data_IF_202517316472
#
_entry.id   IF_202517316472
#
_cell.length_a   1.000
_cell.length_b   1.000
_cell.length_c   1.000
_cell.angle_alpha   90.00
_cell.angle_beta   90.00
_cell.angle_gamma   90.00
#
_symmetry.space_group_name_H-M   'P 1'
#
loop_
_entity.id
_entity.type
_entity.pdbx_description
1 polymer ?
#
# COMPACT_ATOMS: atom_id res chain seq x y z
N UNK A 1 -41.57 6.46 1.49
CA UNK A 1 -42.23 6.06 2.70
C UNK A 1 -41.33 6.55 3.46
N UNK A 2 -40.99 8.25 4.00
CA UNK A 2 -39.98 8.89 4.28
C UNK A 2 -40.39 10.05 4.98
N UNK A 3 -41.37 10.30 6.11
CA UNK A 3 -41.93 11.11 6.98
C UNK A 3 -42.74 10.91 8.31
N UNK A 4 -42.55 9.76 8.37
CA UNK A 4 -43.17 9.17 9.87
C UNK A 4 -42.13 9.21 11.25
N UNK A 5 -40.99 9.43 11.15
CA UNK A 5 -40.01 9.43 12.10
C UNK A 5 -39.65 10.39 12.90
N UNK A 6 -39.89 11.54 12.44
CA UNK A 6 -39.39 12.97 13.10
C UNK A 6 -40.45 13.07 13.91
N UNK A 7 -41.28 12.56 14.95
CA UNK A 7 -42.61 13.08 15.82
C UNK A 7 -42.50 12.21 17.13
N UNK A 8 -41.41 11.87 17.69
CA UNK A 8 -40.73 11.58 19.22
C UNK A 8 -39.41 11.94 19.63
N UNK A 9 -39.39 12.87 20.03
CA UNK A 9 -38.74 14.10 20.70
C UNK A 9 -38.58 14.97 21.74
N UNK A 10 -40.20 15.05 21.52
CA UNK A 10 -40.40 16.55 22.90
C UNK A 10 -41.37 15.92 23.89
N UNK A 11 -40.66 15.31 24.89
CA UNK A 11 -41.21 15.16 25.78
C UNK A 11 -40.52 15.61 27.17
N UNK A 12 -40.53 16.49 27.86
CA UNK A 12 -40.22 16.55 29.06
C UNK A 12 -38.91 17.29 29.76
N UNK A 13 -38.46 18.27 29.65
CA UNK A 13 -37.62 19.17 30.63
C UNK A 13 -38.39 20.20 30.99
N UNK A 14 -38.89 20.67 31.83
CA UNK A 14 -39.33 21.95 32.31
C UNK A 14 -38.46 22.60 32.98
N UNK A 15 -38.85 24.56 32.77
CA UNK A 15 -38.12 25.20 33.19
C UNK A 15 -36.54 25.87 32.74
N UNK A 16 -36.88 26.43 31.07
CA UNK A 16 -36.57 27.30 30.46
C UNK A 16 -37.05 28.51 29.88
N UNK A 17 -37.68 29.44 30.68
CA UNK A 17 -38.13 30.76 29.97
C UNK A 17 -37.18 31.37 29.80
N UNK A 18 -36.43 31.73 28.03
CA UNK A 18 -35.52 32.48 27.41
C UNK A 18 -35.93 32.88 26.38
N UNK A 19 -36.72 33.57 26.23
CA UNK A 19 -36.58 34.23 24.42
C UNK A 19 -35.58 34.36 23.81
N UNK A 20 -36.00 33.38 22.52
CA UNK A 20 -35.13 33.42 21.64
C UNK A 20 -35.71 34.95 20.46
N UNK A 21 -34.32 35.47 20.55
CA UNK A 21 -34.56 36.57 19.66
C UNK A 21 -33.99 35.98 18.54
N UNK A 22 -34.33 36.42 17.23
CA UNK A 22 -34.25 36.09 15.67
C UNK A 22 -32.79 36.23 15.59
N UNK A 23 -31.59 35.54 15.44
CA UNK A 23 -30.72 35.44 14.99
C UNK A 23 -29.31 33.96 15.93
N UNK A 24 -29.93 33.30 15.29
CA UNK A 24 -29.06 31.96 15.21
C UNK A 24 -29.38 31.08 14.21
N UNK A 25 -29.17 31.40 13.28
CA UNK A 25 -28.86 30.15 12.08
C UNK A 25 -27.75 29.66 12.06
N UNK A 26 -26.63 30.11 12.74
CA UNK A 26 -25.66 29.32 12.44
C UNK A 26 -25.06 28.31 13.43
N UNK A 27 -25.95 27.93 14.45
CA UNK A 27 -25.59 27.11 15.49
C UNK A 27 -25.94 25.62 15.35
N UNK A 28 -26.69 25.47 13.66
CA UNK A 28 -27.66 24.17 13.54
C UNK A 28 -26.84 23.74 11.90
N UNK A 29 -25.71 24.49 11.98
CA UNK A 29 -24.85 24.36 10.76
C UNK A 29 -23.50 23.38 10.96
N UNK A 30 -23.20 23.52 12.10
CA UNK A 30 -21.53 22.92 13.07
C UNK A 30 -22.24 21.45 13.42
N UNK A 31 -23.75 20.76 13.16
CA UNK A 31 -23.61 19.62 14.14
C UNK A 31 -24.08 18.68 13.15
N UNK A 32 -23.82 19.03 11.56
CA UNK A 32 -23.36 18.22 10.29
C UNK A 32 -22.91 18.11 9.61
N UNK A 33 -21.54 18.66 10.07
CA UNK A 33 -20.20 18.77 9.08
C UNK A 33 -19.27 18.05 10.13
N UNK A 34 -19.43 17.08 10.89
CA UNK A 34 -18.80 16.26 10.83
C UNK A 34 -19.20 15.06 10.63
N UNK A 35 -19.05 14.72 9.48
CA UNK A 35 -19.33 13.74 8.60
C UNK A 35 -17.97 12.76 8.95
N UNK A 36 -18.03 12.27 10.11
CA UNK A 36 -16.92 11.53 9.81
C UNK A 36 -16.46 10.61 8.81
N UNK A 37 -15.75 11.82 7.72
CA UNK A 37 -14.70 10.77 7.20
C UNK A 37 -13.86 9.86 7.77
N UNK A 38 -14.55 8.18 7.43
CA UNK A 38 -13.86 7.27 8.47
C UNK A 38 -12.58 7.34 7.23
N UNK A 39 -11.46 7.64 8.22
CA UNK A 39 -10.52 7.52 7.59
C UNK A 39 -10.09 6.09 7.08
N UNK A 40 -9.53 6.05 5.74
CA UNK A 40 -9.44 4.77 5.08
C UNK A 40 -8.44 4.27 5.40
N UNK A 41 -8.57 2.94 5.35
CA UNK A 41 -7.54 1.98 6.23
C UNK A 41 -6.50 1.96 5.48
N UNK A 42 -5.70 1.42 6.36
CA UNK A 42 -4.15 1.21 5.71
C UNK A 42 -4.14 0.48 4.07
N UNK A 43 -4.93 -0.82 4.37
CA UNK A 43 -5.20 -1.56 3.36
C UNK A 43 -5.49 -1.22 2.18
N UNK A 44 -7.13 0.21 2.17
CA UNK A 44 -7.65 0.70 1.04
C UNK A 44 -6.44 1.39 0.66
N UNK A 45 -5.58 2.16 1.39
CA UNK A 45 -4.55 3.53 0.74
C UNK A 45 -3.59 2.32 0.36
N UNK A 46 -3.36 1.51 0.52
CA UNK A 46 -1.91 0.71 -0.24
C UNK A 46 -2.62 0.16 -1.71
N UNK A 47 -3.99 -0.63 -1.94
CA UNK A 47 -4.10 -1.16 -2.58
C UNK A 47 -4.75 0.56 -3.48
N UNK A 48 -5.03 1.12 -3.33
CA UNK A 48 -5.35 2.39 -3.91
C UNK A 48 -3.98 3.05 -4.67
N UNK A 49 -3.35 2.97 -4.17
CA UNK A 49 -2.31 3.02 -4.74
C UNK A 49 -1.05 2.67 -5.85
N UNK A 50 -1.35 1.06 -5.18
CA UNK A 50 -1.11 -0.23 -5.62
C UNK A 50 -1.54 -0.12 -7.55
N UNK A 51 -2.63 0.24 -7.86
CA UNK A 51 -3.69 0.01 -9.16
C UNK A 51 -3.29 1.81 -9.47
N UNK A 52 -2.94 2.79 -8.30
CA UNK A 52 -2.61 4.18 -9.41
C UNK A 52 -1.10 3.93 -10.00
N UNK A 53 -0.43 2.60 -9.53
CA UNK A 53 1.12 2.40 -10.35
C UNK A 53 0.73 1.77 -11.36
N UNK A 54 -0.06 0.58 -11.60
CA UNK A 54 -0.67 -0.02 -12.74
C UNK A 54 -1.22 1.61 -13.55
N UNK A 55 -2.27 2.03 -13.31
CA UNK A 55 -2.81 2.94 -14.26
C UNK A 55 -1.52 3.68 -14.75
N UNK A 56 -0.32 4.33 -13.97
CA UNK A 56 0.83 4.87 -14.39
C UNK A 56 1.88 4.80 -15.55
N UNK A 57 1.31 2.45 -15.59
CA UNK A 57 2.43 1.95 -15.98
C UNK A 57 4.13 2.14 -15.78
N UNK A 58 4.28 1.65 -14.08
CA UNK A 58 5.77 2.27 -13.85
C UNK A 58 6.26 1.34 -14.22
N UNK A 59 7.15 1.33 -15.15
CA UNK A 59 8.50 0.48 -16.15
C UNK A 59 8.91 -0.58 -15.12
N UNK A 60 9.19 -1.86 -14.79
CA UNK A 60 9.98 -2.67 -14.37
C UNK A 60 11.47 -2.61 -14.70
N UNK A 61 12.22 -1.93 -13.57
CA UNK A 61 13.46 -1.60 -13.79
C UNK A 61 14.30 -2.35 -13.12
N UNK A 62 15.22 -3.42 -13.14
CA UNK A 62 15.78 -3.96 -12.05
C UNK A 62 17.37 -3.04 -11.63
N UNK A 63 17.22 -2.35 -10.83
CA UNK A 63 18.13 -1.20 -10.54
C UNK A 63 18.72 -0.65 -9.16
N UNK A 64 19.82 -0.46 -8.58
CA UNK A 64 19.79 -0.18 -7.10
C UNK A 64 20.74 1.23 -7.42
N UNK A 65 20.65 2.49 -7.59
CA UNK A 65 20.99 3.22 -7.21
C UNK A 65 21.35 3.53 -5.81
N UNK A 66 22.35 5.04 -5.85
CA UNK A 66 22.13 5.38 -4.55
C UNK A 66 20.65 6.34 -4.63
N UNK A 67 20.33 6.57 -3.13
CA UNK A 67 18.73 7.70 -3.26
C UNK A 67 18.90 7.94 -1.89
N UNK A 68 18.72 9.27 -1.86
CA UNK A 68 18.37 9.94 -0.36
C UNK A 68 17.80 9.18 0.67
N UNK A 69 17.77 9.78 2.07
CA UNK A 69 17.57 9.31 2.65
C UNK A 69 16.91 10.31 4.32
N UNK A 70 16.32 9.94 5.03
CA UNK A 70 14.84 9.27 4.65
C UNK A 70 14.17 9.63 3.43
N UNK A 71 13.17 9.21 3.27
CA UNK A 71 11.94 9.01 2.07
C UNK A 71 12.51 9.21 1.00
N UNK A 72 13.94 8.44 0.32
CA UNK A 72 14.29 8.83 -1.64
C UNK A 72 13.37 7.81 -1.92
N UNK A 73 13.44 7.96 -2.78
CA UNK A 73 13.11 7.09 -4.03
C UNK A 73 13.81 6.78 -5.72
N UNK A 74 13.54 5.86 -6.69
CA UNK A 74 14.43 5.45 -7.51
C UNK A 74 13.57 6.62 -8.44
N UNK A 75 13.86 6.78 -9.35
CA UNK A 75 12.83 7.92 -10.44
C UNK A 75 11.66 7.17 -10.78
N UNK A 76 10.80 8.08 -11.21
CA UNK A 76 9.14 7.89 -10.80
C UNK A 76 8.64 6.53 -12.00
N UNK A 77 9.64 6.89 -12.98
CA UNK A 77 9.10 5.89 -14.09
C UNK A 77 9.57 4.63 -14.02
N UNK A 78 10.79 4.16 -12.93
CA UNK A 78 11.44 3.13 -12.40
C UNK A 78 9.97 2.54 -11.29
N UNK A 79 10.21 0.59 -11.30
CA UNK A 79 9.71 0.15 -10.06
C UNK A 79 9.89 -1.27 -10.43
N UNK A 80 11.25 -1.27 -9.29
CA UNK A 80 11.29 -3.18 -8.99
C UNK A 80 9.82 -3.98 -7.94
N UNK A 81 9.73 -4.90 -7.98
CA UNK A 81 8.26 -5.33 -7.22
C UNK A 81 8.71 -4.88 -5.51
N UNK A 82 9.61 -4.62 -5.28
CA UNK A 82 9.93 -4.22 -3.63
C UNK A 82 9.21 -2.72 -3.69
N UNK A 83 9.65 -1.95 -4.74
CA UNK A 83 9.40 -0.20 -5.06
C UNK A 83 7.80 -0.76 -4.64
N UNK A 84 7.22 -0.87 -5.55
CA UNK A 84 5.12 -1.55 -5.55
C UNK A 84 5.00 -0.87 -4.00
N UNK A 85 5.41 -1.88 -3.36
CA UNK A 85 5.39 -1.82 -2.24
C UNK A 85 5.43 -1.08 -1.01
N UNK A 86 6.98 -0.37 -1.87
CA UNK A 86 7.35 0.62 -0.63
C UNK A 86 6.55 1.58 -1.35
N UNK A 87 6.12 2.21 -2.47
CA UNK A 87 5.60 3.39 -2.39
C UNK A 87 3.95 3.08 -1.82
N UNK A 88 3.12 1.82 -2.50
CA UNK A 88 2.27 1.91 -1.97
C UNK A 88 1.77 2.21 -0.42
N UNK A 89 2.53 1.93 0.67
CA UNK A 89 2.76 1.65 1.93
C UNK A 89 3.09 3.28 2.03
N UNK A 90 3.60 4.10 1.49
CA UNK A 90 3.83 5.65 1.54
C UNK A 90 2.94 6.21 1.70
N UNK A 91 1.61 5.89 0.57
CA UNK A 91 0.06 6.34 0.67
C UNK A 91 -0.25 6.10 1.89
N UNK A 92 -0.13 4.90 2.41
CA UNK A 92 -0.81 4.75 4.17
C UNK A 92 -0.17 5.60 4.80
N UNK A 93 0.73 6.32 4.55
CA UNK A 93 1.94 7.03 5.66
C UNK A 93 2.94 6.67 6.34
N UNK A 94 3.47 5.54 5.67
CA UNK A 94 4.10 4.41 5.95
C UNK A 94 5.43 4.30 5.18
N UNK A 95 6.32 4.76 5.36
CA UNK A 95 7.89 4.61 4.45
C UNK A 95 8.75 3.84 5.26
N UNK A 96 8.60 2.55 4.35
CA UNK A 96 9.28 1.19 4.48
C UNK A 96 11.15 1.87 4.41
N UNK A 97 11.38 2.56 3.47
CA UNK A 97 12.61 2.91 3.43
C UNK A 97 13.17 3.15 5.15
N UNK A 98 12.69 3.80 5.62
CA UNK A 98 13.15 4.46 7.54
C UNK A 98 12.90 3.10 7.99
N UNK A 99 11.86 2.80 7.97
CA UNK A 99 11.32 1.87 9.07
C UNK A 99 12.08 0.65 9.25
N UNK A 100 12.52 -0.20 7.59
CA UNK A 100 13.18 -1.07 7.79
C UNK A 100 14.56 -0.59 8.13
N UNK A 101 15.25 0.47 7.31
CA UNK A 101 17.02 0.80 7.97
C UNK A 101 17.03 1.15 9.56
N UNK A 102 16.18 1.85 9.86
CA UNK A 102 15.93 1.48 11.86
C UNK A 102 16.23 0.31 12.35
N UNK A 103 15.20 -0.44 12.07
CA UNK A 103 15.01 -1.83 12.70
C UNK A 103 16.18 -2.13 12.33
N UNK A 104 16.91 -2.04 11.29
CA UNK A 104 17.89 -3.12 10.62
C UNK A 104 19.21 -2.92 11.69
N UNK A 105 19.01 -1.55 12.07
CA UNK A 105 20.45 -1.06 12.99
C UNK A 105 19.99 -1.50 14.30
N UNK A 106 19.01 -1.50 14.91
CA UNK A 106 18.23 -2.32 16.12
C UNK A 106 19.19 -4.07 16.03
N UNK A 107 18.06 -4.51 15.13
CA UNK A 107 18.43 -5.94 14.89
C UNK A 107 19.67 -6.55 13.91
N UNK A 108 20.37 -5.71 14.24
CA UNK A 108 21.86 -5.88 12.83
C UNK A 108 22.01 -7.24 12.54
N UNK A 109 21.96 -8.61 13.27
CA UNK A 109 22.28 -9.34 13.53
C UNK A 109 21.02 -10.33 12.16
N UNK A 110 19.97 -9.96 12.61
CA UNK A 110 19.09 -10.55 11.74
C UNK A 110 18.94 -10.60 10.76
N UNK A 111 19.14 -8.87 9.63
CA UNK A 111 18.91 -8.56 8.34
C UNK A 111 20.44 -9.07 7.92
N UNK A 112 21.77 -8.84 8.67
CA UNK A 112 22.61 -9.57 7.96
C UNK A 112 22.40 -11.19 7.61
N UNK A 113 21.99 -12.16 8.65
CA UNK A 113 21.89 -13.77 8.69
C UNK A 113 20.60 -13.56 7.53
N UNK A 114 19.34 -12.67 7.26
CA UNK A 114 18.43 -12.71 6.00
C UNK A 114 19.07 -12.79 4.93
N UNK A 115 20.11 -11.75 4.64
CA UNK A 115 20.56 -11.58 3.54
C UNK A 115 21.89 -12.29 2.86
N UNK A 116 22.69 -13.07 3.97
CA UNK A 116 23.58 -14.19 4.03
C UNK A 116 22.61 -15.41 3.21
N UNK A 117 21.66 -16.22 3.93
CA UNK A 117 20.45 -16.97 3.65
C UNK A 117 20.35 -16.51 1.95
N UNK A 118 20.09 -15.46 1.53
CA UNK A 118 19.73 -14.96 0.13
C UNK A 118 21.07 -14.94 -1.07
N UNK A 119 22.41 -15.47 -0.37
CA UNK A 119 23.65 -15.45 -1.19
C UNK A 119 24.37 -14.02 -1.13
N UNK A 120 23.57 -12.83 -0.41
CA UNK A 120 24.20 -11.69 -0.55
C UNK A 120 24.98 -11.06 0.91
N UNK A 121 25.92 -10.54 0.83
CA UNK A 121 26.78 -10.42 1.67
C UNK A 121 27.34 -9.05 1.54
N UNK A 122 26.32 -7.87 1.52
CA UNK A 122 27.16 -6.73 1.49
C UNK A 122 26.15 -6.06 2.79
N UNK A 123 27.56 -4.73 3.38
CA UNK A 123 27.28 -4.07 4.64
C UNK A 123 25.61 -3.28 4.43
N UNK A 124 24.69 -3.37 5.27
CA UNK A 124 23.68 -2.72 5.19
C UNK A 124 23.56 -1.01 5.06
N UNK A 125 22.74 -0.83 4.07
CA UNK A 125 22.54 0.84 3.21
C UNK A 125 21.23 0.96 3.37
N UNK A 126 20.76 2.56 3.88
CA UNK A 126 19.61 2.55 3.57
C UNK A 126 19.64 3.02 1.82
N UNK A 127 20.03 3.24 1.04
CA UNK A 127 19.21 3.05 -0.26
C UNK A 127 18.97 1.85 -1.38
N UNK A 128 19.26 0.90 -0.42
CA UNK A 128 18.74 -0.46 -0.72
C UNK A 128 18.30 -1.13 -0.20
N UNK A 129 18.05 -1.29 1.58
CA UNK A 129 17.91 -2.16 2.40
C UNK A 129 15.88 -2.83 2.39
N UNK A 130 15.15 -1.99 2.09
CA UNK A 130 13.83 -1.81 1.99
C UNK A 130 13.75 -2.47 0.32
N UNK A 131 14.32 -2.42 -0.52
CA UNK A 131 14.39 -2.83 -1.91
C UNK A 131 14.91 -4.62 -2.10
N UNK A 132 14.63 -5.38 -1.06
CA UNK A 132 14.84 -6.57 -1.22
C UNK A 132 13.92 -7.34 -0.07
N UNK A 133 13.25 -8.08 -1.28
CA UNK A 133 12.24 -8.98 -0.50
C UNK A 133 12.85 -10.07 0.78
N UNK A 134 13.90 -10.52 1.03
CA UNK A 134 14.12 -10.80 2.65
C UNK A 134 14.24 -10.05 3.42
N UNK A 135 14.53 -8.82 3.24
CA UNK A 135 14.55 -7.74 4.36
C UNK A 135 12.98 -7.28 4.65
N UNK A 136 12.31 -7.10 3.45
CA UNK A 136 10.59 -6.89 4.06
C UNK A 136 10.07 -7.83 4.52
N UNK A 137 10.39 -8.83 3.73
CA UNK A 137 9.79 -9.94 4.95
C UNK A 137 9.76 -10.06 6.25
N UNK A 138 11.72 -9.90 6.31
CA UNK A 138 12.07 -10.05 7.94
C UNK A 138 10.92 -9.04 8.86
N UNK A 139 10.97 -7.84 8.32
CA UNK A 139 10.60 -6.38 9.05
C UNK A 139 9.04 -6.98 9.13
N UNK A 140 7.93 -7.23 8.12
CA UNK A 140 7.12 -7.39 8.16
C UNK A 140 6.55 -8.57 9.33
N UNK A 141 7.49 -9.51 9.24
CA UNK A 141 7.28 -10.40 10.32
C UNK A 141 6.95 -10.07 11.66
N UNK A 142 8.03 -8.85 12.26
CA UNK A 142 7.90 -8.39 13.14
C UNK A 142 6.86 -7.25 13.51
N UNK A 143 6.48 -6.82 12.33
CA UNK A 143 5.67 -5.48 12.43
C UNK A 143 4.50 -5.27 12.00
N UNK A 144 3.93 -6.31 11.15
CA UNK A 144 2.14 -6.80 10.24
C UNK A 144 2.07 -7.55 10.99
N UNK A 145 0.33 -7.87 10.91
CA UNK A 145 -0.34 -9.38 11.20
C UNK A 145 0.37 -10.41 9.99
N UNK A 146 0.48 -11.48 10.83
CA UNK A 146 1.19 -12.72 9.96
C UNK A 146 0.05 -13.11 9.81
N UNK A 147 -0.59 -13.81 8.44
CA UNK A 147 -1.75 -14.71 7.67
C UNK A 147 -1.06 -16.07 7.20
N UNK A 148 -1.90 -16.83 6.71
CA UNK A 148 -1.98 -18.13 6.32
C UNK A 148 -1.15 -18.17 4.66
N UNK A 149 -0.33 -18.93 4.81
CA UNK A 149 0.68 -18.56 3.25
C UNK A 149 0.15 -19.74 1.97
N UNK A 150 -0.32 -20.15 2.90
CA UNK A 150 -1.23 -21.46 2.31
C UNK A 150 -2.62 -21.38 1.49
N UNK A 151 -2.84 -20.79 -0.07
CA UNK A 151 -4.12 -20.13 -0.15
C UNK A 151 -4.73 -21.88 -0.44
N UNK A 152 -6.43 -21.68 -0.25
CA UNK A 152 -7.45 -22.14 0.25
C UNK A 152 -9.02 -21.59 -0.50
N UNK A 153 -9.08 -22.51 -1.96
CA UNK A 153 -10.42 -21.45 -2.19
C UNK A 153 -11.68 -22.01 -1.33
N UNK A 154 -11.73 -21.95 -0.59
CA UNK A 154 -12.67 -22.75 0.63
C UNK A 154 -12.69 -21.45 1.98
N UNK A 155 -11.34 -20.64 1.45
CA UNK A 155 -11.13 -19.47 2.27
C UNK A 155 -9.93 -18.40 1.76
N UNK A 156 -11.41 -17.59 0.88
CA UNK A 156 -10.86 -16.57 0.34
C UNK A 156 -10.68 -15.37 1.14
N UNK A 157 -11.61 -15.47 2.24
CA UNK A 157 -11.41 -14.19 3.20
C UNK A 157 -9.74 -14.06 4.06
N UNK A 158 -9.44 -15.23 3.88
CA UNK A 158 -8.09 -15.07 4.31
C UNK A 158 -6.67 -14.01 3.84
N UNK A 159 -7.55 -13.59 2.44
CA UNK A 159 -6.30 -13.14 1.08
C UNK A 159 -7.31 -11.95 0.80
N UNK A 160 -6.93 -10.82 1.91
CA UNK A 160 -8.03 -9.54 1.90
C UNK A 160 -6.65 -8.68 0.58
N UNK A 161 -7.86 -7.52 -0.32
CA UNK A 161 -7.22 -6.58 -0.86
C UNK A 161 -6.47 -5.75 0.18
N UNK A 162 -5.34 -5.39 -1.04
CA UNK A 162 -3.92 -4.40 0.08
C UNK A 162 -2.93 -5.55 1.21
N UNK A 163 -3.35 -6.59 1.18
CA UNK A 163 -2.12 -7.59 1.79
C UNK A 163 -1.02 -7.69 1.05
N UNK A 164 0.15 -7.98 1.69
CA UNK A 164 1.57 -8.21 1.07
C UNK A 164 2.11 -9.24 1.30
N UNK A 165 2.08 -10.25 0.34
CA UNK A 165 2.75 -11.26 -0.44
C UNK A 165 4.04 -11.49 -0.39
N UNK A 166 4.96 -12.25 0.06
CA UNK A 166 6.32 -12.48 -0.58
C UNK A 166 6.47 -13.85 -1.04
N UNK A 167 7.08 -14.07 -2.35
CA UNK A 167 6.85 -15.25 -2.73
C UNK A 167 8.22 -16.12 -2.13
N UNK A 168 8.59 -17.46 -2.20
CA UNK A 168 9.54 -18.27 -2.34
C UNK A 168 9.95 -19.40 -3.60
N UNK A 169 11.55 -19.17 -3.97
CA UNK A 169 11.89 -19.88 -4.91
C UNK A 169 12.28 -21.56 -4.07
N UNK A 170 12.69 -21.54 -3.31
CA UNK A 170 13.14 -22.86 -2.88
C UNK A 170 13.25 -22.30 -0.96
N UNK A 171 13.28 -23.41 0.11
CA UNK A 171 13.13 -23.11 1.36
C UNK A 171 13.07 -21.53 1.79
N UNK A 172 13.88 -20.84 2.26
CA UNK A 172 13.87 -19.19 2.46
C UNK A 172 14.17 -18.20 1.79
N UNK A 173 14.24 -19.07 0.47
CA UNK A 173 15.30 -17.90 -0.68
C UNK A 173 14.16 -16.85 -1.28
N UNK A 174 13.67 -16.00 -0.50
CA UNK A 174 12.31 -15.05 -0.94
C UNK A 174 12.79 -14.21 -2.32
N UNK A 175 12.21 -14.27 -3.68
CA UNK A 175 12.18 -13.27 -4.63
C UNK A 175 11.32 -12.92 -5.69
N UNK A 176 10.15 -12.52 -4.83
CA UNK A 176 9.32 -11.67 -5.52
C UNK A 176 8.23 -11.08 -4.18
N UNK A 177 7.74 -10.46 -4.80
CA UNK A 177 6.66 -9.51 -3.42
C UNK A 177 5.28 -9.21 -4.24
N UNK A 178 4.70 -9.20 -3.81
CA UNK A 178 3.31 -8.58 -4.27
C UNK A 178 2.29 -7.70 -3.28
N UNK A 179 1.40 -7.28 -3.80
CA UNK A 179 -0.14 -6.86 -3.46
C UNK A 179 -1.23 -7.31 -3.60
N UNK A 180 -1.65 -8.32 -2.95
CA UNK A 180 -3.20 -8.68 -3.10
C UNK A 180 -4.04 -7.81 -3.52
N UNK A 181 -4.68 -7.87 -5.12
CA UNK A 181 -6.22 -7.34 -5.78
C UNK A 181 -7.19 -7.97 -5.30
N UNK A 182 -8.44 -6.57 -5.29
CA UNK A 182 -9.78 -6.98 -5.38
C UNK A 182 -10.13 -7.67 -6.35
N UNK A 183 -9.56 -7.35 -7.42
CA UNK A 183 -9.58 -8.29 -8.81
C UNK A 183 -9.58 -9.85 -8.42
N UNK A 184 -10.27 -10.79 -9.11
CA UNK A 184 -10.82 -12.30 -8.90
C UNK A 184 -10.29 -12.62 -10.23
N UNK A 185 -9.42 -13.41 -10.73
CA UNK A 185 -9.28 -14.08 -11.91
C UNK A 185 -10.80 -14.89 -12.74
N UNK A 186 -11.62 -14.42 -13.56
CA UNK A 186 -12.41 -15.09 -13.72
C UNK A 186 -12.71 -16.85 -13.89
N UNK A 187 -11.57 -17.18 -14.42
CA UNK A 187 -11.62 -18.11 -14.89
C UNK A 187 -11.53 -19.31 -13.65
N UNK A 188 -10.22 -18.63 -12.95
CA UNK A 188 -9.93 -19.55 -12.02
C UNK A 188 -10.36 -19.33 -10.63
N UNK A 189 -10.64 -18.41 -10.15
CA UNK A 189 -11.56 -17.70 -9.04
C UNK A 189 -10.05 -17.50 -8.27
N UNK A 190 -9.20 -17.61 -8.54
CA UNK A 190 -7.93 -17.22 -7.53
C UNK A 190 -7.93 -15.29 -7.81
N UNK A 191 -7.66 -14.68 -6.36
CA UNK A 191 -7.26 -13.42 -6.19
C UNK A 191 -5.82 -13.11 -7.31
N UNK A 192 -5.92 -11.79 -7.81
CA UNK A 192 -4.97 -11.35 -8.51
C UNK A 192 -3.90 -10.64 -8.25
N UNK A 193 -2.74 -10.20 -8.20
CA UNK A 193 -2.25 -9.63 -7.18
C UNK A 193 -1.33 -8.35 -8.34
N UNK A 194 -0.87 -7.51 -7.64
CA UNK A 194 -0.96 -6.11 -7.89
C UNK A 194 1.05 -6.21 -7.93
N UNK A 195 1.82 -6.45 -8.75
CA UNK A 195 3.32 -6.35 -9.29
C UNK A 195 4.18 -5.90 -10.08
N UNK A 196 5.44 -5.47 -10.09
CA UNK A 196 5.96 -5.17 -10.97
C UNK A 196 7.33 -6.20 -11.65
N UNK A 197 6.79 -6.85 -13.39
CA UNK A 197 7.48 -7.72 -13.39
C UNK A 197 8.21 -7.90 -14.71
N UNK A 198 8.97 -8.98 -15.10
CA UNK A 198 9.10 -8.88 -16.19
C UNK A 198 8.30 -8.69 -17.74
N UNK A 199 7.32 -9.79 -17.66
CA UNK A 199 6.08 -8.99 -18.63
C UNK A 199 4.90 -8.83 -17.49
N UNK A 200 4.37 -7.58 -17.95
CA UNK A 200 4.51 -7.09 -19.21
C UNK A 200 5.72 -6.53 -19.22
N UNK A 201 6.48 -6.34 -18.37
CA UNK A 201 7.45 -5.24 -18.13
C UNK A 201 7.35 -3.42 -17.44
N UNK A 202 5.81 -3.46 -17.06
CA UNK A 202 5.89 -2.81 -16.04
C UNK A 202 4.92 -3.26 -14.93
N UNK A 203 4.54 -2.11 -13.81
CA UNK A 203 3.54 -2.59 -12.70
C UNK A 203 2.26 -2.87 -13.23
N UNK A 204 1.48 -3.99 -13.17
CA UNK A 204 0.34 -4.58 -13.68
C UNK A 204 -0.33 -5.33 -12.86
N UNK A 205 -1.63 -6.39 -12.60
CA UNK A 205 -2.54 -6.34 -12.36
C UNK A 205 -2.53 -7.69 -12.95
N UNK A 206 -2.01 -8.44 -13.78
CA UNK A 206 -1.86 -9.62 -15.07
C UNK A 206 -1.81 -11.10 -13.97
N UNK A 207 -1.06 -11.11 -12.86
CA UNK A 207 -0.74 -12.13 -12.51
C UNK A 207 -1.62 -12.30 -10.92
N UNK A 208 -1.82 -14.09 -10.82
CA UNK A 208 -2.65 -14.50 -10.18
C UNK A 208 -1.58 -14.90 -8.60
N UNK A 209 -2.53 -14.37 -7.45
CA UNK A 209 -1.82 -15.01 -6.23
C UNK A 209 -0.95 -16.40 -6.26
N UNK A 210 -1.20 -17.48 -6.66
CA UNK A 210 -0.63 -18.08 -7.24
C UNK A 210 0.39 -18.34 -8.36
N UNK A 211 0.47 -17.46 -9.29
CA UNK A 211 1.84 -17.78 -10.18
C UNK A 211 2.89 -17.48 -10.26
N UNK A 212 3.10 -16.94 -9.50
CA UNK A 212 4.81 -16.88 -8.52
C UNK A 212 5.08 -17.86 -7.66
N UNK A 213 4.33 -19.44 -7.75
CA UNK A 213 5.12 -20.28 -6.92
C UNK A 213 4.50 -19.89 -5.35
N UNK A 214 5.35 -20.82 -4.47
CA UNK A 214 5.16 -20.62 -3.43
C UNK A 214 5.19 -19.67 -2.45
N UNK A 215 4.28 -19.12 -1.89
CA UNK A 215 4.03 -17.89 -0.78
C UNK A 215 4.62 -18.25 0.69
N UNK A 216 5.64 -17.57 0.70
CA UNK A 216 7.35 -17.53 1.75
C UNK A 216 6.61 -16.81 3.31
N UNK A 217 5.55 -15.81 2.92
CA UNK A 217 4.86 -14.53 3.77
C UNK A 217 3.67 -13.81 3.28
N UNK A 218 2.89 -13.87 4.10
CA UNK A 218 1.38 -12.72 3.61
C UNK A 218 1.46 -11.91 4.79
N UNK A 219 1.16 -10.72 4.69
CA UNK A 219 1.29 -10.06 5.63
C UNK A 219 -0.03 -8.72 5.32
N UNK A 220 -0.92 -8.21 6.57
CA UNK A 220 -1.56 -7.58 6.63
C UNK A 220 -0.88 -6.08 7.83
N UNK A 221 -0.60 -5.04 7.27
CA UNK A 221 -0.35 -3.81 8.14
C UNK A 221 -1.84 -3.17 8.43
N UNK A 222 -1.34 -3.17 10.21
CA UNK A 222 -2.88 -2.47 10.64
C UNK A 222 -2.84 -1.01 11.36
N UNK A 223 -4.19 -0.28 10.76
CA UNK A 223 -4.09 1.08 11.27
C UNK A 223 -3.84 1.33 12.86
N UNK A 224 -3.49 0.63 13.57
CA UNK A 224 -2.94 0.43 14.95
C UNK A 224 -1.21 0.86 14.20
N UNK A 225 -0.79 -0.16 13.83
CA UNK A 225 0.41 0.15 13.33
C UNK A 225 0.83 1.57 13.00
N UNK A 226 0.11 1.99 11.79
CA UNK A 226 0.15 3.55 11.46
C UNK A 226 0.25 4.37 12.27
N UNK A 227 -0.95 4.18 13.36
CA UNK A 227 -1.32 5.17 14.67
C UNK A 227 -0.36 5.83 15.50
N UNK A 228 0.56 4.54 15.99
CA UNK A 228 1.87 4.55 16.33
C UNK A 228 3.24 5.59 15.79
N UNK A 229 3.15 5.52 14.66
CA UNK A 229 4.18 6.22 14.02
C UNK A 229 3.78 7.78 14.43
N UNK A 230 4.77 8.80 13.88
CA UNK A 230 4.90 9.83 14.41
C UNK A 230 4.20 10.86 12.99
N UNK A 231 3.16 11.92 13.65
CA UNK A 231 2.61 12.54 12.84
C UNK A 231 4.02 12.82 11.86
N UNK A 232 5.04 13.72 11.76
CA UNK A 232 5.58 14.14 11.00
C UNK A 232 6.47 12.68 10.37
N UNK A 233 6.35 11.63 10.34
CA UNK A 233 6.36 10.53 9.60
C UNK A 233 5.69 10.35 8.30
N UNK A 234 4.34 10.14 8.82
CA UNK A 234 3.25 10.04 8.16
C UNK A 234 3.03 10.47 7.35
N UNK A 235 3.39 11.99 7.48
CA UNK A 235 3.06 13.51 6.80
C UNK A 235 3.97 13.27 5.31
N UNK A 236 5.38 13.09 6.06
CA UNK A 236 6.44 13.18 5.03
C UNK A 236 6.31 11.59 3.85
N UNK A 237 5.37 10.61 4.58
CA UNK A 237 5.47 9.69 3.77
C UNK A 237 4.60 10.09 2.59
N UNK A 238 3.61 9.92 2.86
CA UNK A 238 2.33 10.90 2.23
C UNK A 238 2.81 11.79 1.20
N UNK A 239 4.07 12.45 1.75
CA UNK A 239 4.01 13.80 0.66
C UNK A 239 5.17 13.15 -0.26
N UNK A 240 6.09 12.17 -0.12
CA UNK A 240 6.92 11.41 -1.18
C UNK A 240 6.54 10.82 -1.78
N UNK A 241 4.89 10.19 -1.48
CA UNK A 241 4.07 9.07 -2.80
C UNK A 241 3.70 10.10 -3.84
N UNK A 242 3.12 11.83 -2.63
CA UNK A 242 2.77 12.43 -4.25
C UNK A 242 3.55 13.45 -5.13
N UNK A 243 4.60 13.35 -4.62
CA UNK A 243 6.23 13.78 -5.24
C UNK A 243 6.20 12.28 -6.72
N UNK A 244 5.66 11.30 -6.30
CA UNK A 244 6.43 9.93 -6.91
C UNK A 244 5.01 9.80 -8.21
N UNK A 245 3.77 10.41 -7.71
CA UNK A 245 3.20 10.48 -8.70
C UNK A 245 2.63 11.50 -9.20
N UNK A 246 3.60 12.37 -9.19
CA UNK A 246 3.57 13.80 -9.61
C UNK A 246 2.10 14.68 -9.51
N UNK A 247 2.25 16.22 -10.46
CA UNK A 247 0.58 16.58 -10.59
C UNK A 247 -0.33 15.80 -11.60
N UNK A 248 -1.52 15.48 -11.09
CA UNK A 248 -2.27 15.17 -12.03
C UNK A 248 -2.53 15.18 -13.29
N UNK A 249 -1.95 16.66 -13.99
CA UNK A 249 -1.88 16.99 -15.64
C UNK A 249 -0.71 16.67 -15.92
N UNK A 250 0.35 16.17 -15.18
CA UNK A 250 1.76 15.57 -15.79
C UNK A 250 1.87 13.70 -15.53
N UNK A 251 1.18 13.74 -14.46
CA UNK A 251 0.57 12.28 -14.64
C UNK A 251 -0.19 11.42 -15.68
N UNK A 252 -1.32 12.46 -16.51
CA UNK A 252 -2.05 12.45 -17.54
C UNK A 252 -1.60 12.52 -19.29
N UNK A 253 -0.19 13.52 -18.92
CA UNK A 253 0.83 13.23 -19.99
C UNK A 253 1.46 11.77 -20.12
N UNK A 254 1.67 11.00 -19.06
CA UNK A 254 2.36 9.90 -18.68
C UNK A 254 1.54 9.20 -19.41
N UNK A 255 0.23 8.78 -19.23
CA UNK A 255 -0.83 8.34 -19.58
C UNK A 255 -0.93 8.10 -20.75
N UNK A 256 -1.06 9.30 -21.66
CA UNK A 256 -0.96 9.56 -23.06
C UNK A 256 -0.48 9.12 -23.99
N UNK A 257 1.18 9.66 -23.72
CA UNK A 257 2.36 8.97 -24.23
C UNK A 257 2.62 7.39 -23.96
N UNK A 258 2.11 7.00 -23.12
CA UNK A 258 2.14 4.72 -23.02
C UNK A 258 1.22 4.85 -23.93
N UNK A 259 0.08 5.27 -24.38
CA UNK A 259 -0.96 4.79 -25.35
C UNK A 259 -0.35 5.10 -26.45
N UNK A 260 0.17 5.93 -27.16
CA UNK A 260 0.89 5.98 -28.35
C UNK A 260 1.87 4.95 -29.26
N UNK A 261 2.70 4.31 -28.17
CA UNK A 261 3.57 3.03 -28.73
C UNK A 261 2.45 1.98 -29.26
N UNK A 262 2.08 1.45 -28.93
CA UNK A 262 0.70 0.40 -29.42
C UNK A 262 0.38 0.77 -31.09
N UNK A 263 1.46 0.53 -31.61
CA UNK A 263 1.06 0.57 -33.43
C UNK A 263 0.71 -1.10 -33.84
N UNK A 264 -0.25 -1.30 -34.36
CA UNK A 264 -0.10 -2.77 -34.67
C UNK A 264 0.35 -3.30 -35.78
N UNK A 265 1.78 -3.88 -35.56
CA UNK A 265 2.29 -4.65 -36.10
C UNK A 265 1.66 -5.53 -37.32
N UNK A 266 1.62 -4.50 -38.56
CA UNK A 266 0.84 -5.27 -39.86
C UNK A 266 1.56 -6.81 -39.99
N UNK A 267 0.55 -7.74 -39.79
CA UNK A 267 0.10 -9.13 -40.29
C UNK A 267 1.85 -9.47 -40.75
#
# INVERSE_FOLDING_TARGET
>A
MFEAALALAMIFLPGVEGKIESGNLQVLAWLQAEESVESQSVSEDILSAAKRMVDLQTDYRFSFPTIEYPFGDVPSDWGLCCDVVVRACRAAGIDLQELVYEDSHRERELYIEANRRQNFARPLNRSWIHRRTSNLNLFLQRYAQVLPTRYDSTRPEEWQPGDIVIYQKYQDLTWHIAIVSDEIDSFTGIPKVIDAWLSPGHVSEDHRLTDHGAIGGHYRLADSFRASLSEEHREAAIAAWKEFIGDEDESDQRLAESTEEIEPSSL
#
